data_IF_433908857853
#
_entry.id   IF_433908857853
#
_cell.length_a   1.000
_cell.length_b   1.000
_cell.length_c   1.000
_cell.angle_alpha   90.00
_cell.angle_beta   90.00
_cell.angle_gamma   90.00
#
_symmetry.space_group_name_H-M   'P 1'
#
loop_
_entity.id
_entity.type
_entity.pdbx_description
1 polymer ?
#
# COMPACT_ATOMS: atom_id res chain seq x y z
N UNK A 1 -11.01 -15.93 -6.05
CA UNK A 1 -9.27 -15.12 -5.45
C UNK A 1 -8.52 -15.91 -5.97
N UNK A 2 -7.17 -15.30 -6.16
CA UNK A 2 -6.13 -16.01 -6.70
C UNK A 2 -5.00 -15.90 -5.47
N UNK A 3 -4.61 -17.39 -4.76
CA UNK A 3 -3.50 -17.39 -4.18
C UNK A 3 -2.73 -17.61 -4.12
N UNK A 4 -1.44 -17.36 -3.19
CA UNK A 4 0.07 -17.20 -3.21
C UNK A 4 0.61 -18.31 -4.11
N UNK A 5 0.16 -19.72 -4.12
CA UNK A 5 0.15 -20.71 -4.89
C UNK A 5 -0.39 -20.50 -6.36
N UNK A 6 -1.64 -20.10 -6.48
CA UNK A 6 -1.56 -20.18 -7.79
C UNK A 6 -0.62 -18.81 -8.73
N UNK A 7 0.07 -18.03 -8.08
CA UNK A 7 1.33 -17.34 -8.48
C UNK A 7 2.23 -18.61 -8.85
N UNK A 8 2.91 -19.27 -7.77
CA UNK A 8 3.97 -19.78 -7.90
C UNK A 8 3.56 -20.99 -8.91
N UNK A 9 2.67 -21.76 -8.99
CA UNK A 9 2.06 -22.47 -10.33
C UNK A 9 2.48 -21.76 -11.36
N UNK A 10 1.79 -20.43 -11.83
CA UNK A 10 2.02 -19.71 -12.79
C UNK A 10 3.40 -19.56 -13.43
N UNK A 11 4.04 -19.10 -12.31
CA UNK A 11 5.80 -18.76 -12.67
C UNK A 11 6.90 -20.12 -13.52
N UNK A 12 6.07 -21.43 -12.79
CA UNK A 12 7.03 -22.44 -13.15
C UNK A 12 6.43 -23.08 -14.53
N UNK A 13 5.63 -22.44 -15.40
CA UNK A 13 5.29 -22.49 -16.38
C UNK A 13 6.55 -21.82 -17.21
N UNK A 14 6.82 -20.98 -17.13
CA UNK A 14 7.99 -20.09 -17.66
C UNK A 14 9.48 -20.04 -17.09
N UNK A 15 9.60 -21.01 -18.18
CA UNK A 15 11.51 -21.08 -18.15
C UNK A 15 12.55 -19.71 -18.01
N UNK A 16 12.21 -18.97 -18.19
CA UNK A 16 12.92 -18.18 -18.53
C UNK A 16 12.82 -16.68 -17.67
N UNK A 17 12.20 -16.67 -16.75
CA UNK A 17 12.49 -15.69 -15.62
C UNK A 17 13.39 -15.09 -15.14
N UNK A 18 14.12 -13.56 -15.40
CA UNK A 18 15.08 -13.30 -14.91
C UNK A 18 14.43 -12.21 -13.83
N UNK A 19 13.41 -11.54 -13.41
CA UNK A 19 13.39 -10.84 -12.46
C UNK A 19 11.81 -10.56 -12.25
N UNK A 20 10.82 -10.70 -11.22
CA UNK A 20 9.90 -10.49 -10.95
C UNK A 20 9.83 -8.77 -10.29
N UNK A 21 9.05 -8.12 -10.94
CA UNK A 21 8.92 -6.82 -10.47
C UNK A 21 7.17 -6.62 -10.19
N UNK A 22 7.44 -6.04 -8.69
CA UNK A 22 5.93 -5.71 -8.14
C UNK A 22 6.10 -4.51 -8.18
N UNK A 23 4.55 -3.71 -8.37
CA UNK A 23 4.29 -2.59 -7.99
C UNK A 23 2.45 -2.63 -7.40
N UNK A 24 2.82 -2.07 -6.87
CA UNK A 24 1.02 -1.71 -6.18
C UNK A 24 0.82 -0.76 -5.48
N UNK A 25 -0.89 -0.75 -5.85
CA UNK A 25 -1.19 0.29 -6.08
C UNK A 25 -3.17 0.42 -5.54
N UNK A 26 -3.39 1.72 -4.36
CA UNK A 26 -5.15 1.75 -3.96
C UNK A 26 -5.09 2.86 -3.74
N UNK A 27 -6.77 3.07 -3.39
CA UNK A 27 -7.12 4.04 -2.99
C UNK A 27 -7.91 3.67 -1.61
N UNK A 28 -7.81 4.74 -0.42
CA UNK A 28 -8.61 4.15 0.58
C UNK A 28 -8.09 3.36 1.47
N UNK A 29 -9.46 1.98 1.67
CA UNK A 29 -9.40 0.78 2.17
C UNK A 29 -8.16 0.39 1.24
N UNK A 30 -8.61 0.50 0.04
CA UNK A 30 -7.24 -0.42 -1.32
C UNK A 30 -6.52 0.36 -1.09
N UNK A 31 -6.08 1.37 -0.20
CA UNK A 31 -4.65 1.66 -0.28
C UNK A 31 -3.92 1.44 1.43
N UNK A 32 -5.00 0.83 2.16
CA UNK A 32 -4.60 0.28 3.57
C UNK A 32 -3.91 -1.68 2.86
N UNK A 33 -4.93 -2.05 1.86
CA UNK A 33 -5.03 -3.56 1.40
C UNK A 33 -3.47 -3.57 0.94
N UNK A 34 -3.33 -2.66 -0.25
CA UNK A 34 -2.43 -2.25 -1.06
C UNK A 34 -0.90 -2.82 0.06
N UNK A 35 -1.20 -1.99 1.13
CA UNK A 35 0.25 -2.15 1.85
C UNK A 35 -0.17 -3.30 2.45
N UNK A 36 -0.87 -3.59 3.37
CA UNK A 36 -1.25 -5.09 3.85
C UNK A 36 -0.69 -6.35 3.13
N UNK A 37 -1.14 -6.31 1.45
CA UNK A 37 -1.09 -7.38 1.22
C UNK A 37 1.01 -7.60 0.88
N UNK A 38 1.48 -6.09 0.36
CA UNK A 38 2.84 -6.18 0.01
C UNK A 38 3.57 -6.65 0.83
N UNK A 39 3.55 -6.08 2.41
CA UNK A 39 4.14 -6.67 3.54
C UNK A 39 3.77 -8.44 3.63
N UNK A 40 2.90 -9.10 3.77
CA UNK A 40 2.02 -10.33 3.59
C UNK A 40 2.87 -10.98 2.10
N UNK A 41 3.02 -10.07 0.90
CA UNK A 41 3.75 -11.47 0.10
C UNK A 41 5.64 -11.25 0.22
N UNK A 42 5.64 -10.17 1.10
CA UNK A 42 6.88 -10.24 1.14
C UNK A 42 7.62 -11.27 2.31
N UNK A 43 6.70 -11.65 3.23
CA UNK A 43 7.30 -12.54 3.86
C UNK A 43 6.68 -14.00 3.29
N UNK A 44 6.35 -14.16 2.04
CA UNK A 44 6.44 -15.20 1.71
C UNK A 44 7.95 -15.24 0.53
N UNK A 45 8.58 -14.23 0.78
CA UNK A 45 9.70 -14.13 0.11
C UNK A 45 10.97 -14.76 0.55
N UNK A 46 12.22 -15.07 0.51
CA UNK A 46 13.18 -15.88 1.15
C UNK A 46 14.20 -14.33 0.77
N UNK A 47 14.61 -13.74 1.46
CA UNK A 47 16.09 -12.92 1.51
C UNK A 47 17.37 -13.33 1.78
N UNK A 48 18.02 -13.23 0.66
CA UNK A 48 19.82 -13.86 1.08
C UNK A 48 20.65 -12.72 0.06
N UNK A 49 21.87 -12.86 0.32
CA UNK A 49 22.74 -11.58 0.14
C UNK A 49 22.55 -11.36 -1.39
N UNK A 50 21.58 -11.76 -2.31
CA UNK A 50 21.25 -11.57 -4.13
C UNK A 50 20.15 -10.52 -3.90
N UNK A 51 19.29 -10.48 -2.48
CA UNK A 51 17.78 -9.82 -2.39
C UNK A 51 17.06 -10.79 -1.87
N UNK A 52 16.09 -10.48 -2.39
CA UNK A 52 14.85 -10.88 -2.12
C UNK A 52 14.51 -11.98 -3.32
N UNK A 53 13.64 -13.19 -2.93
CA UNK A 53 13.71 -14.53 -4.10
C UNK A 53 12.10 -15.11 -3.81
N UNK A 54 11.46 -15.52 -4.80
CA UNK A 54 9.96 -15.85 -4.41
C UNK A 54 9.60 -17.47 -5.35
N UNK A 55 9.14 -18.13 -4.41
CA UNK A 55 8.61 -19.34 -5.06
C UNK A 55 9.65 -20.55 -4.60
N UNK A 56 8.92 -21.23 -5.37
CA UNK A 56 10.12 -23.06 -5.52
C UNK A 56 11.46 -23.06 -6.54
N UNK A 57 11.19 -21.83 -7.21
CA UNK A 57 11.98 -21.44 -8.90
C UNK A 57 13.11 -20.25 -8.08
N UNK A 58 12.61 -20.02 -6.87
CA UNK A 58 13.65 -18.73 -6.61
C UNK A 58 13.99 -17.80 -7.31
N UNK A 59 13.21 -17.05 -8.17
CA UNK A 59 13.04 -15.84 -8.88
C UNK A 59 13.08 -14.99 -8.02
N UNK A 60 14.38 -14.08 -8.53
CA UNK A 60 14.22 -12.64 -8.04
C UNK A 60 13.42 -12.09 -8.27
N UNK A 61 12.65 -11.00 -7.13
CA UNK A 61 11.60 -10.66 -6.96
C UNK A 61 12.26 -8.71 -6.46
N UNK A 62 11.27 -8.00 -6.98
CA UNK A 62 11.81 -6.30 -6.48
C UNK A 62 10.55 -5.57 -6.43
N UNK A 63 10.52 -5.46 -5.31
CA UNK A 63 9.04 -4.20 -4.58
C UNK A 63 9.46 -2.68 -5.83
N UNK A 64 9.41 -2.45 -6.81
CA UNK A 64 9.73 -1.56 -7.24
C UNK A 64 8.45 0.01 -6.90
N UNK A 65 7.36 0.07 -7.26
CA UNK A 65 6.41 1.27 -6.53
C UNK A 65 5.66 0.90 -5.73
N UNK A 66 4.62 1.70 -4.93
CA UNK A 66 3.68 1.95 -4.20
C UNK A 66 2.85 3.23 -4.49
N UNK A 67 1.68 3.25 -4.89
CA UNK A 67 1.33 4.28 -5.53
C UNK A 67 -0.35 3.85 -4.61
N UNK A 68 -0.61 5.00 -3.66
CA UNK A 68 -1.90 4.75 -2.38
C UNK A 68 -2.28 6.51 -2.56
N UNK A 69 -3.33 6.29 -2.36
CA UNK A 69 -3.94 7.50 -2.44
C UNK A 69 -5.12 7.65 -1.40
N UNK A 70 -4.40 8.60 -0.12
CA UNK A 70 -5.45 8.46 0.89
C UNK A 70 -6.31 7.67 1.85
N UNK A 71 -5.13 6.99 2.55
CA UNK A 71 -4.77 5.38 3.27
C UNK A 71 -5.81 5.60 4.28
N UNK A 72 -7.13 4.92 4.16
CA UNK A 72 -8.09 4.80 5.40
C UNK A 72 -7.99 3.49 5.84
N UNK A 73 -7.60 2.62 7.43
CA UNK A 73 -8.01 1.58 7.74
C UNK A 73 -8.85 1.03 8.68
N UNK A 74 -9.12 2.61 9.36
CA UNK A 74 -10.36 2.38 9.81
C UNK A 74 -12.09 1.58 9.58
N UNK A 75 -12.95 0.87 9.98
CA UNK A 75 -13.61 -0.01 10.32
C UNK A 75 -14.72 0.71 11.00
N UNK A 76 -15.27 1.35 10.22
CA UNK A 76 -16.70 2.03 10.64
C UNK A 76 -16.79 2.73 12.35
N UNK A 77 -15.94 2.57 13.26
CA UNK A 77 -15.71 2.85 14.72
C UNK A 77 -14.96 4.30 14.54
N UNK A 78 -15.37 5.88 14.71
CA UNK A 78 -14.36 6.96 15.42
C UNK A 78 -13.45 6.83 16.12
N UNK A 79 -12.26 6.77 15.85
CA UNK A 79 -11.40 7.30 17.03
C UNK A 79 -10.95 5.92 17.70
N UNK A 80 -11.40 4.53 16.84
CA UNK A 80 -10.55 3.17 17.67
C UNK A 80 -8.54 3.29 17.18
N UNK A 81 -8.66 4.38 16.24
CA UNK A 81 -6.84 4.61 16.14
C UNK A 81 -6.10 5.00 17.05
N UNK A 82 -6.30 5.19 18.12
CA UNK A 82 -5.07 5.73 19.24
C UNK A 82 -3.99 4.53 19.99
N UNK A 83 -3.90 3.81 18.91
CA UNK A 83 -2.83 2.14 19.05
C UNK A 83 -2.55 2.52 17.55
N UNK A 84 -0.82 2.85 17.98
CA UNK A 84 0.02 3.22 17.12
C UNK A 84 0.22 1.53 16.34
N UNK A 85 -0.33 0.72 16.29
CA UNK A 85 -0.80 -0.18 15.37
C UNK A 85 -1.01 -0.29 14.42
N UNK A 86 -0.44 0.42 12.86
CA UNK A 86 -0.76 0.61 11.68
C UNK A 86 -1.03 -0.82 11.11
N UNK A 87 -2.70 -1.31 11.51
CA UNK A 87 -2.78 -2.64 11.24
C UNK A 87 -4.36 -2.52 10.54
N UNK A 88 -3.85 -3.42 9.00
CA UNK A 88 -5.58 -3.56 8.20
C UNK A 88 -6.31 -5.17 8.49
N UNK A 89 -7.33 -5.12 9.46
CA UNK A 89 -7.65 -6.44 9.67
C UNK A 89 -6.95 -7.50 10.15
N UNK A 90 -6.05 -7.30 11.11
CA UNK A 90 -4.89 -7.70 11.96
C UNK A 90 -3.39 -7.85 11.13
N UNK A 91 -3.47 -7.27 9.86
CA UNK A 91 -2.07 -7.44 9.17
C UNK A 91 -1.74 -5.75 9.35
N UNK A 92 -0.01 -6.12 9.48
CA UNK A 92 0.93 -4.52 9.22
C UNK A 92 0.94 -4.33 8.12
N UNK A 93 0.90 -2.52 8.11
CA UNK A 93 0.39 -1.68 7.50
C UNK A 93 1.81 -0.54 7.15
N UNK A 94 2.51 -1.11 8.00
CA UNK A 94 3.75 -0.21 8.12
C UNK A 94 4.44 -0.66 6.65
N UNK A 95 5.11 0.59 5.55
CA UNK A 95 5.65 0.08 4.67
C UNK A 95 7.00 -0.39 4.70
N UNK A 96 7.51 -1.33 4.28
CA UNK A 96 8.69 -1.86 4.14
C UNK A 96 9.51 -0.91 3.44
N UNK A 97 11.13 -0.42 4.18
CA UNK A 97 11.71 -0.18 3.21
C UNK A 97 12.81 -0.44 2.48
N UNK A 98 12.52 -1.96 2.02
CA UNK A 98 12.66 -2.37 0.56
C UNK A 98 12.00 -2.26 -0.34
N UNK A 99 10.67 -1.59 -0.50
CA UNK A 99 9.87 -0.71 -1.86
C UNK A 99 10.53 -0.14 -1.84
N UNK A 100 11.19 0.07 -3.23
CA UNK A 100 12.09 1.00 -4.10
C UNK A 100 11.44 2.65 -4.12
N UNK A 101 10.42 2.87 -4.06
CA UNK A 101 9.19 3.93 -4.46
C UNK A 101 8.16 3.73 -3.88
N UNK A 102 7.96 5.24 -2.85
CA UNK A 102 6.27 4.84 -2.81
C UNK A 102 6.20 6.24 -3.10
N UNK A 103 4.56 6.51 -3.59
CA UNK A 103 4.28 8.00 -3.38
C UNK A 103 2.43 7.87 -2.75
N UNK A 104 2.31 8.36 -1.74
CA UNK A 104 0.89 8.81 -0.92
C UNK A 104 0.34 10.25 -1.22
N UNK A 105 -0.55 10.26 -2.14
CA UNK A 105 -1.38 11.29 -2.32
C UNK A 105 -2.89 11.51 -1.51
N UNK A 106 -2.45 12.52 -0.34
CA UNK A 106 -3.10 12.89 0.71
C UNK A 106 -4.40 13.81 0.21
N UNK A 107 -5.21 13.81 0.99
CA UNK A 107 -6.66 14.81 1.02
C UNK A 107 -6.17 15.86 2.15
N UNK A 108 -6.02 17.02 1.67
CA UNK A 108 -5.92 18.18 2.56
C UNK A 108 -6.80 18.72 3.59
N UNK A 109 -7.62 18.70 2.79
CA UNK A 109 -9.57 19.14 3.19
C UNK A 109 -10.69 18.38 3.89
N UNK A 110 -9.60 16.72 4.18
CA UNK A 110 -10.92 15.63 5.02
C UNK A 110 -11.11 16.00 5.78
N UNK A 111 -12.51 16.68 6.56
CA UNK A 111 -12.95 16.87 7.56
C UNK A 111 -13.83 15.47 8.37
N UNK A 112 -13.95 14.51 7.73
CA UNK A 112 -15.25 13.54 8.47
C UNK A 112 -14.00 12.55 9.22
N UNK A 113 -14.45 12.57 10.62
CA UNK A 113 -14.16 12.05 11.55
C UNK A 113 -13.87 9.88 11.14
N UNK A 114 -14.71 9.94 10.22
CA UNK A 114 -14.86 8.53 9.75
C UNK A 114 -13.87 7.80 8.51
N UNK A 115 -12.83 8.96 8.33
CA UNK A 115 -11.54 8.73 7.57
C UNK A 115 -10.35 9.58 7.68
N UNK A 116 -9.78 8.96 8.57
CA UNK A 116 -8.32 9.32 9.39
C UNK A 116 -7.70 8.74 8.80
N UNK A 117 -6.57 9.87 8.15
CA UNK A 117 -5.67 9.11 7.12
C UNK A 117 -4.56 8.55 7.80
N UNK A 118 -4.09 7.37 7.39
CA UNK A 118 -3.12 6.69 8.11
C UNK A 118 -1.39 6.97 6.76
N UNK A 119 -0.92 8.23 7.46
CA UNK A 119 0.45 8.81 6.76
C UNK A 119 1.58 7.22 6.49
N UNK A 120 2.49 7.75 5.31
CA UNK A 120 3.51 6.87 5.41
C UNK A 120 5.00 7.18 6.18
N UNK A 121 4.75 8.29 7.08
CA UNK A 121 6.28 8.59 7.76
C UNK A 121 5.78 8.09 8.82
N UNK A 122 6.83 8.34 9.78
CA UNK A 122 6.86 7.21 11.16
C UNK A 122 6.62 8.04 11.70
N UNK A 123 6.36 8.08 13.71
CA UNK A 123 5.99 8.87 14.62
C UNK A 123 6.86 10.16 14.49
N UNK A 124 7.29 10.48 14.33
CA UNK A 124 8.65 11.66 14.62
C UNK A 124 8.75 11.94 13.03
N UNK A 125 7.88 11.92 12.34
CA UNK A 125 7.36 13.10 10.97
C UNK A 125 8.30 12.20 9.90
N UNK A 126 9.68 11.33 10.06
CA UNK A 126 10.56 10.85 9.04
C UNK A 126 10.17 10.33 8.67
N UNK A 127 9.97 9.93 6.67
CA UNK A 127 10.20 8.81 5.95
C UNK A 127 11.01 8.30 5.96
N UNK A 128 10.76 6.79 5.65
CA UNK A 128 12.07 5.60 6.19
C UNK A 128 13.31 5.76 4.76
N UNK A 129 12.81 5.97 3.73
CA UNK A 129 13.10 5.49 2.61
C UNK A 129 13.01 6.89 1.83
N UNK A 130 14.27 7.53 0.77
CA UNK A 130 14.49 9.29 0.57
C UNK A 130 14.13 9.21 -0.78
N UNK A 131 13.30 7.70 -1.08
CA UNK A 131 12.67 8.18 -2.45
C UNK A 131 10.97 7.67 -2.48
N UNK A 132 10.43 8.25 -1.19
CA UNK A 132 9.30 7.71 -0.83
C UNK A 132 9.22 9.79 -0.52
N UNK A 133 7.81 10.02 -1.24
CA UNK A 133 6.92 10.97 -0.96
C UNK A 133 5.38 10.73 -0.53
N UNK A 134 5.30 11.60 0.79
CA UNK A 134 3.67 12.04 0.86
C UNK A 134 3.37 13.24 0.37
N UNK A 135 2.21 13.28 -0.19
CA UNK A 135 1.93 14.51 -1.33
C UNK A 135 0.56 15.23 -0.56
N UNK A 136 0.15 16.34 -0.16
CA UNK A 136 -1.12 16.91 0.58
C UNK A 136 -1.16 17.27 -0.84
N UNK A 137 -2.90 17.00 -0.82
CA UNK A 137 -3.69 18.26 -2.04
C UNK A 137 -4.62 18.90 -1.68
N UNK A 138 -5.21 19.67 -2.28
CA UNK A 138 -6.26 20.52 -2.00
C UNK A 138 -7.08 19.38 -2.21
N UNK A 139 -8.49 19.34 -1.43
CA UNK A 139 -9.82 18.97 -1.45
C UNK A 139 -9.97 17.65 -0.89
N UNK A 140 -11.09 16.81 -0.91
CA UNK A 140 -11.17 15.97 0.10
C UNK A 140 -11.26 14.30 -0.39
N UNK A 141 -11.30 13.53 0.32
CA UNK A 141 -10.90 11.71 0.11
C UNK A 141 -10.98 11.73 -1.15
N UNK A 142 -12.43 12.03 -2.08
CA UNK A 142 -13.03 11.43 -3.29
C UNK A 142 -12.33 12.06 -4.54
N UNK A 143 -11.39 13.67 -3.81
CA UNK A 143 -11.10 14.60 -5.27
C UNK A 143 -9.37 13.58 -5.47
N UNK A 144 -9.11 13.10 -4.24
CA UNK A 144 -7.42 12.95 -4.51
C UNK A 144 -7.47 10.94 -5.61
N UNK A 145 -9.02 10.54 -4.50
CA UNK A 145 -9.04 9.00 -5.10
C UNK A 145 -9.45 9.04 -7.18
N UNK A 146 -9.97 10.27 -7.42
CA UNK A 146 -10.39 10.28 -8.43
C UNK A 146 -12.09 9.85 -8.90
N UNK A 147 -13.19 9.14 -7.17
CA UNK A 147 -14.28 8.81 -7.20
C UNK A 147 -15.34 9.04 -7.77
N UNK A 148 -15.68 10.36 -8.10
CA UNK A 148 -16.57 11.33 -8.48
C UNK A 148 -16.72 12.00 -9.68
N UNK A 149 -17.70 12.05 -10.90
CA UNK A 149 -17.77 12.85 -11.85
C UNK A 149 -17.82 14.34 -11.39
N UNK A 150 -17.13 15.19 -12.23
CA UNK A 150 -17.63 16.44 -11.52
C UNK A 150 -19.18 17.18 -11.36
N UNK A 151 -19.65 17.97 -10.13
CA UNK A 151 -20.57 18.28 -10.39
C UNK A 151 -21.59 17.05 -9.55
N UNK A 152 -21.09 15.82 -9.46
CA UNK A 152 -22.29 14.47 -8.99
C UNK A 152 -22.24 14.84 -7.16
N UNK A 153 -21.78 15.70 -6.59
CA UNK A 153 -21.55 15.96 -4.98
C UNK A 153 -22.32 17.21 -5.09
N UNK A 154 -22.90 17.83 -5.79
CA UNK A 154 -24.07 19.13 -5.25
C UNK A 154 -25.04 18.09 -5.02
N UNK A 155 -25.27 18.05 -3.47
CA UNK A 155 -26.75 17.83 -2.46
C UNK A 155 -26.72 19.20 -1.94
N UNK A 156 -28.34 19.04 -2.74
CA UNK A 156 -29.02 20.15 -1.94
C UNK A 156 -28.83 20.23 -0.55
#
# INVERSE_FOLDING_TARGET
MYSFADVDNSLKQHRLIKKINISTFGFSRGAALARAFTNQFMWQCESDCNGLSYGTGKYPIEFKFMGIFDTVASFGLPATSLNNNLTFDGRDMVIDERIKMCVHHVAGNELRFAFPVDLIHKGNGQIANPNWKELVYPGMHSDVGGGYTPGSQNVN
#
